data_IF_293868133633
#
_entry.id   IF_293868133633
#
_cell.length_a   1.000
_cell.length_b   1.000
_cell.length_c   1.000
_cell.angle_alpha   90.00
_cell.angle_beta   90.00
_cell.angle_gamma   90.00
#
_symmetry.space_group_name_H-M   'P 1'
#
loop_
_entity.id
_entity.type
_entity.pdbx_description
1 polymer ?
#
# COMPACT_ATOMS: atom_id res chain seq x y z
N UNK A 1 45.03 15.77 -94.73
CA UNK A 1 43.63 16.72 -94.36
C UNK A 1 43.81 16.03 -92.61
N UNK A 2 44.43 16.87 -92.22
CA UNK A 2 44.64 16.90 -90.14
C UNK A 2 43.49 17.49 -89.40
N UNK A 3 42.85 16.87 -89.16
CA UNK A 3 41.74 17.31 -88.22
C UNK A 3 42.14 17.44 -86.79
N UNK A 4 42.46 18.20 -86.02
CA UNK A 4 42.97 18.80 -84.74
C UNK A 4 41.86 18.84 -83.73
N UNK A 5 41.97 17.91 -82.72
CA UNK A 5 40.52 18.53 -82.09
C UNK A 5 41.16 19.42 -80.44
N UNK A 6 40.92 20.44 -80.10
CA UNK A 6 41.33 21.48 -79.02
C UNK A 6 40.64 20.13 -77.94
N UNK A 7 41.45 20.64 -76.75
CA UNK A 7 40.79 19.66 -75.42
C UNK A 7 40.81 21.34 -74.93
N UNK A 8 39.03 20.97 -74.14
CA UNK A 8 38.87 22.42 -73.39
C UNK A 8 39.21 21.98 -71.74
N UNK A 9 39.95 22.70 -70.65
CA UNK A 9 40.27 22.41 -69.31
C UNK A 9 38.86 22.16 -68.64
N UNK A 10 38.67 20.86 -67.91
CA UNK A 10 37.86 21.50 -66.61
C UNK A 10 38.21 21.98 -65.51
N UNK A 11 36.97 22.54 -64.92
CA UNK A 11 37.37 23.24 -63.80
C UNK A 11 37.33 22.53 -62.21
N UNK A 12 38.52 22.60 -61.87
CA UNK A 12 38.64 21.81 -60.42
C UNK A 12 37.50 22.34 -59.46
N UNK A 13 37.01 20.95 -59.07
CA UNK A 13 35.46 21.34 -58.15
C UNK A 13 36.28 21.34 -56.96
N UNK A 14 36.33 22.43 -55.91
CA UNK A 14 36.42 22.62 -54.42
C UNK A 14 35.52 22.29 -53.24
N UNK A 15 36.06 20.99 -52.71
CA UNK A 15 34.97 20.45 -51.64
C UNK A 15 35.29 21.08 -50.95
N UNK A 16 34.12 21.80 -50.22
CA UNK A 16 34.15 22.28 -49.15
C UNK A 16 33.75 21.49 -47.81
N UNK A 17 34.78 21.25 -46.80
CA UNK A 17 34.64 20.47 -45.78
C UNK A 17 33.33 21.13 -44.66
N UNK A 18 31.84 20.66 -44.30
CA UNK A 18 31.60 21.31 -43.31
C UNK A 18 31.69 20.49 -42.18
N UNK A 19 32.74 21.24 -41.35
CA UNK A 19 32.83 20.59 -39.65
C UNK A 19 31.64 20.79 -39.31
N UNK A 20 30.94 19.42 -39.51
CA UNK A 20 29.55 19.00 -38.42
C UNK A 20 30.29 19.03 -36.85
N UNK A 21 30.05 20.13 -36.21
CA UNK A 21 30.11 19.86 -34.97
C UNK A 21 29.00 18.96 -34.09
N UNK A 22 29.85 17.73 -33.82
CA UNK A 22 28.47 16.85 -33.25
C UNK A 22 28.65 17.22 -31.75
N UNK A 23 27.51 17.95 -31.38
CA UNK A 23 27.29 18.75 -30.18
C UNK A 23 26.62 17.03 -29.46
N UNK A 24 28.06 16.32 -28.39
CA UNK A 24 27.78 15.10 -27.77
C UNK A 24 27.00 16.25 -26.45
N UNK A 25 25.67 15.58 -26.49
CA UNK A 25 24.94 15.72 -25.12
C UNK A 25 25.20 14.32 -24.66
N UNK A 26 26.26 14.96 -23.36
CA UNK A 26 26.74 14.39 -22.09
C UNK A 26 24.83 13.89 -21.22
N UNK A 27 25.13 12.62 -21.28
CA UNK A 27 24.04 12.15 -20.60
C UNK A 27 24.04 12.84 -19.06
N UNK A 28 23.18 13.50 -18.47
CA UNK A 28 23.86 13.92 -17.07
C UNK A 28 23.46 12.99 -16.06
N UNK A 29 24.34 12.72 -15.07
CA UNK A 29 23.98 11.28 -14.71
C UNK A 29 23.07 11.75 -13.55
N UNK A 30 22.02 10.97 -12.99
CA UNK A 30 21.16 10.79 -11.78
C UNK A 30 21.57 11.82 -10.71
N UNK A 31 21.30 13.25 -10.52
CA UNK A 31 21.44 13.95 -9.64
C UNK A 31 21.07 13.72 -8.26
N UNK A 32 21.53 14.22 -6.57
CA UNK A 32 20.41 14.38 -5.72
C UNK A 32 20.62 15.91 -5.17
N UNK A 33 19.24 16.52 -5.27
CA UNK A 33 18.59 17.37 -4.99
C UNK A 33 18.46 17.27 -3.38
N UNK A 34 19.25 18.25 -3.00
CA UNK A 34 18.92 18.61 -1.51
C UNK A 34 17.94 19.62 -0.76
N UNK A 35 17.08 18.96 0.01
CA UNK A 35 15.65 20.10 0.42
C UNK A 35 15.97 20.13 1.97
N UNK A 36 15.61 21.38 2.01
CA UNK A 36 15.54 22.26 3.57
C UNK A 36 15.50 23.44 3.62
N UNK A 37 15.85 24.08 5.30
CA UNK A 37 16.12 25.04 5.84
C UNK A 37 17.67 25.32 5.67
N UNK A 38 17.93 26.99 4.34
CA UNK A 38 19.08 26.69 4.08
C UNK A 38 20.20 25.94 3.30
N UNK A 39 19.17 24.79 2.71
CA UNK A 39 19.76 24.33 1.36
C UNK A 39 19.35 24.33 -0.08
N UNK A 40 19.67 23.98 -0.90
CA UNK A 40 19.41 24.31 -2.75
C UNK A 40 18.26 24.67 -2.71
N UNK A 41 17.20 24.02 -2.33
CA UNK A 41 15.68 23.96 -2.25
C UNK A 41 15.18 24.16 -1.04
N UNK A 42 14.58 25.06 -0.81
CA UNK A 42 13.80 25.47 0.71
C UNK A 42 12.42 24.40 1.15
N UNK A 43 12.05 24.06 -0.23
CA UNK A 43 10.86 22.68 -0.14
C UNK A 43 10.64 22.06 -1.35
N UNK A 44 10.21 20.89 -0.61
CA UNK A 44 10.43 19.44 -2.00
C UNK A 44 9.23 19.87 -3.28
N UNK A 45 8.34 20.31 -2.94
CA UNK A 45 8.04 20.91 -4.51
C UNK A 45 9.12 21.85 -5.31
N UNK A 46 10.13 22.92 -4.76
CA UNK A 46 10.69 23.85 -5.36
C UNK A 46 11.46 22.44 -6.06
N UNK A 47 12.13 21.33 -5.60
CA UNK A 47 13.20 20.41 -5.63
C UNK A 47 12.25 19.71 -7.01
N UNK A 48 11.26 19.19 -6.28
CA UNK A 48 10.38 18.35 -8.21
C UNK A 48 10.49 19.36 -9.19
N UNK A 49 10.18 20.51 -9.19
CA UNK A 49 9.84 21.49 -10.29
C UNK A 49 11.19 21.44 -11.10
N UNK A 50 12.16 21.24 -10.28
CA UNK A 50 14.18 21.26 -10.83
C UNK A 50 14.28 20.32 -11.48
N UNK A 51 13.71 18.51 -11.07
CA UNK A 51 14.44 17.41 -10.69
C UNK A 51 14.05 17.18 -12.38
N UNK A 52 15.32 16.01 -12.69
CA UNK A 52 14.91 15.57 -13.92
C UNK A 52 14.59 14.30 -13.66
N UNK A 53 14.67 13.22 -14.83
CA UNK A 53 14.14 11.88 -14.82
C UNK A 53 15.46 11.01 -14.10
N UNK A 54 15.50 10.16 -13.16
CA UNK A 54 16.25 9.40 -12.23
C UNK A 54 16.90 10.37 -10.93
N UNK A 55 16.54 11.13 -10.92
CA UNK A 55 17.16 12.04 -9.75
C UNK A 55 16.61 11.72 -8.30
N UNK A 56 17.49 11.61 -7.73
CA UNK A 56 17.12 11.93 -6.01
C UNK A 56 16.62 13.10 -5.71
N UNK A 57 15.63 13.36 -4.68
CA UNK A 57 15.47 14.32 -3.63
C UNK A 57 15.60 13.71 -2.41
N UNK A 58 16.46 14.57 -1.43
CA UNK A 58 16.92 14.24 -0.11
C UNK A 58 16.44 15.31 0.63
N UNK A 59 15.09 15.42 1.47
CA UNK A 59 14.19 16.34 2.22
C UNK A 59 14.58 15.78 3.58
N UNK A 60 15.47 17.24 4.31
CA UNK A 60 15.87 17.26 5.96
C UNK A 60 14.91 17.02 6.93
N UNK A 61 14.87 15.90 7.35
CA UNK A 61 14.00 15.45 8.72
C UNK A 61 13.83 16.42 9.74
N UNK A 62 12.85 15.98 10.64
CA UNK A 62 11.96 17.19 11.41
C UNK A 62 12.44 18.50 11.51
N UNK A 63 11.68 18.88 10.19
CA UNK A 63 10.96 19.72 9.42
C UNK A 63 9.77 19.78 9.13
N UNK A 64 9.08 20.76 9.31
CA UNK A 64 7.70 20.77 8.58
C UNK A 64 7.54 21.59 7.88
N UNK A 65 7.49 21.44 6.12
CA UNK A 65 6.93 21.84 5.05
C UNK A 65 5.28 22.23 4.69
N UNK A 66 5.10 23.44 5.25
CA UNK A 66 3.52 23.56 5.46
C UNK A 66 3.00 24.35 3.93
N UNK A 67 1.99 24.08 3.25
CA UNK A 67 1.17 24.11 2.20
C UNK A 67 2.29 24.10 1.55
N UNK A 68 2.99 22.90 1.31
CA UNK A 68 3.63 22.45 0.02
C UNK A 68 2.98 21.18 -0.77
N UNK A 69 2.72 22.04 -1.59
CA UNK A 69 1.66 21.00 -2.54
C UNK A 69 1.82 20.97 -3.94
N UNK A 70 1.67 19.83 -4.93
CA UNK A 70 2.60 20.40 -5.88
C UNK A 70 2.29 18.59 -6.76
N UNK A 71 2.32 18.69 -8.15
CA UNK A 71 2.60 17.42 -9.00
C UNK A 71 4.22 17.31 -9.15
N UNK A 72 4.22 16.06 -9.05
CA UNK A 72 5.59 15.27 -9.33
C UNK A 72 5.54 14.97 -10.93
N UNK A 73 6.23 15.34 -12.30
CA UNK A 73 6.16 15.13 -13.03
C UNK A 73 7.12 13.77 -13.42
N UNK A 74 8.67 14.48 -13.38
CA UNK A 74 9.42 13.77 -13.61
C UNK A 74 9.13 11.93 -13.16
N UNK A 75 9.97 11.08 -14.23
CA UNK A 75 10.12 10.24 -13.69
C UNK A 75 10.99 8.91 -13.00
N UNK A 76 11.09 7.54 -12.67
CA UNK A 76 12.25 7.25 -11.72
C UNK A 76 13.03 8.47 -10.84
N UNK A 77 12.08 9.08 -9.87
CA UNK A 77 12.95 9.42 -9.33
C UNK A 77 12.94 8.40 -7.62
N UNK A 78 13.76 8.74 -6.80
CA UNK A 78 13.91 8.68 -5.40
C UNK A 78 13.42 9.72 -4.82
N UNK A 79 12.51 9.66 -3.65
CA UNK A 79 12.22 10.99 -3.23
C UNK A 79 11.88 10.33 -1.23
N UNK A 80 12.96 10.83 -0.82
CA UNK A 80 13.73 10.40 1.08
C UNK A 80 13.37 11.22 1.47
N UNK A 81 13.27 10.77 3.13
CA UNK A 81 13.53 11.95 4.36
C UNK A 81 14.81 10.94 5.02
N UNK A 82 16.03 12.30 5.25
CA UNK A 82 17.42 12.43 5.53
C UNK A 82 16.80 13.11 7.28
N UNK A 83 17.99 12.39 7.85
CA UNK A 83 18.00 13.07 9.45
C UNK A 83 16.61 13.25 10.02
N UNK A 84 15.80 12.40 10.02
CA UNK A 84 14.38 12.21 10.69
C UNK A 84 13.57 12.10 10.00
N UNK A 85 12.54 12.31 9.53
CA UNK A 85 11.31 12.11 9.19
C UNK A 85 10.60 13.41 8.76
N UNK A 86 10.72 13.99 7.45
CA UNK A 86 10.22 15.54 7.34
C UNK A 86 8.67 15.22 7.15
N UNK A 87 7.71 16.41 7.49
CA UNK A 87 6.51 16.93 8.07
C UNK A 87 5.71 17.47 6.68
N UNK A 88 5.35 16.80 5.92
CA UNK A 88 4.40 17.63 4.95
C UNK A 88 3.20 18.25 5.08
N UNK A 89 2.98 19.00 5.71
CA UNK A 89 1.46 19.66 6.33
C UNK A 89 1.00 20.50 5.43
N UNK A 90 -0.16 19.96 4.62
CA UNK A 90 -0.60 20.94 3.20
C UNK A 90 -1.69 22.42 4.10
N UNK A 91 -2.29 22.27 5.39
CA UNK A 91 -2.71 23.08 6.09
C UNK A 91 -4.25 23.62 4.91
N UNK A 92 -4.84 22.37 4.79
CA UNK A 92 -5.69 22.60 3.95
C UNK A 92 -5.49 22.47 2.87
N UNK A 93 -4.53 23.02 1.79
CA UNK A 93 -4.17 23.45 0.21
C UNK A 93 -4.43 21.56 -0.26
N UNK A 94 -4.50 21.85 -1.39
CA UNK A 94 -4.07 20.82 -2.36
C UNK A 94 -3.66 21.03 -3.59
N UNK A 95 -2.71 20.24 -4.27
CA UNK A 95 -2.17 20.37 -5.98
C UNK A 95 -3.54 19.78 -6.57
N UNK A 96 -3.52 20.59 -8.00
CA UNK A 96 -4.41 20.39 -8.72
C UNK A 96 -6.36 19.83 -8.43
N UNK A 97 -6.62 20.23 -7.15
CA UNK A 97 -7.67 19.63 -6.85
C UNK A 97 -7.65 17.94 -6.07
N UNK A 98 -6.62 17.60 -5.52
CA UNK A 98 -6.66 16.34 -5.66
C UNK A 98 -5.78 15.87 -4.13
N UNK A 99 -4.42 16.31 -4.02
CA UNK A 99 -3.61 15.75 -3.31
C UNK A 99 -2.62 16.84 -2.64
N UNK A 100 -2.06 16.13 -1.56
CA UNK A 100 -0.74 17.11 -1.38
C UNK A 100 0.34 16.82 -2.40
N UNK A 101 0.44 15.82 -2.83
CA UNK A 101 1.21 15.46 -3.96
C UNK A 101 0.81 14.95 -4.67
N UNK A 102 0.40 14.89 -6.63
CA UNK A 102 0.31 14.59 -7.29
C UNK A 102 1.38 13.83 -8.03
N UNK A 103 1.25 12.62 -8.27
CA UNK A 103 2.27 11.84 -8.61
C UNK A 103 1.95 11.49 -10.14
N UNK A 104 2.18 12.35 -10.89
CA UNK A 104 2.09 12.04 -12.43
C UNK A 104 3.18 11.14 -12.94
N UNK A 105 4.64 11.22 -12.42
CA UNK A 105 5.81 10.64 -13.34
C UNK A 105 5.52 9.40 -12.92
N UNK A 106 6.30 8.52 -13.68
CA UNK A 106 6.17 6.58 -13.28
C UNK A 106 7.56 6.33 -12.45
N UNK A 107 7.73 5.23 -12.07
CA UNK A 107 8.50 4.29 -11.08
C UNK A 107 8.87 5.56 -10.12
N UNK A 108 7.92 5.93 -9.15
CA UNK A 108 8.73 6.77 -7.98
C UNK A 108 8.73 6.57 -6.97
N UNK A 109 9.87 6.60 -6.23
CA UNK A 109 9.62 5.32 -4.97
C UNK A 109 9.86 6.71 -3.84
N UNK A 110 8.74 6.64 -2.92
CA UNK A 110 8.80 7.69 -1.84
C UNK A 110 9.09 6.42 -0.97
N UNK A 111 10.00 7.66 0.53
CA UNK A 111 10.75 6.88 1.35
C UNK A 111 10.92 7.73 3.01
N UNK A 112 10.21 7.20 3.91
CA UNK A 112 9.97 8.12 4.86
C UNK A 112 9.87 9.96 5.20
N UNK A 113 8.69 10.20 5.02
CA UNK A 113 7.97 10.89 5.09
C UNK A 113 6.32 10.58 5.64
N UNK A 114 6.07 12.20 6.53
CA UNK A 114 4.90 12.20 6.99
C UNK A 114 4.10 13.45 6.39
N UNK A 115 2.72 12.91 6.42
CA UNK A 115 2.31 14.07 5.22
C UNK A 115 0.54 13.88 5.93
N UNK A 116 0.15 14.76 6.01
CA UNK A 116 -1.15 14.97 6.20
C UNK A 116 -1.71 16.52 6.40
N UNK A 117 -3.27 16.35 6.39
CA UNK A 117 -4.22 17.70 6.16
C UNK A 117 -4.79 18.24 4.70
N UNK A 118 -4.36 16.94 4.03
CA UNK A 118 -4.92 17.72 3.03
C UNK A 118 -6.28 17.55 2.72
N UNK A 119 -7.18 18.58 2.15
CA UNK A 119 -8.28 19.22 2.00
C UNK A 119 -8.91 19.49 0.51
N UNK A 120 -10.00 18.56 -0.41
CA UNK A 120 -10.69 19.44 -1.47
C UNK A 120 -12.00 19.51 -1.78
N UNK A 121 -12.49 20.39 -2.37
CA UNK A 121 -14.26 20.80 -2.71
C UNK A 121 -14.85 19.46 -2.48
N UNK A 122 -14.22 18.41 -3.05
CA UNK A 122 -15.25 17.24 -3.32
C UNK A 122 -14.93 16.19 -2.25
N UNK A 123 -13.93 16.94 -1.10
CA UNK A 123 -14.18 15.79 -0.11
C UNK A 123 -13.53 14.34 0.05
N UNK A 124 -12.44 14.31 -1.38
CA UNK A 124 -11.53 13.15 -1.40
C UNK A 124 -9.83 13.88 -1.91
N UNK A 125 -9.53 14.48 -1.04
CA UNK A 125 -8.19 15.27 -0.72
C UNK A 125 -7.15 13.94 -0.23
N UNK A 126 -6.15 14.27 -0.77
CA UNK A 126 -5.00 12.80 -0.23
C UNK A 126 -4.20 13.51 -0.31
N UNK A 127 -3.03 12.53 0.80
CA UNK A 127 -1.63 12.86 0.81
C UNK A 127 -0.99 12.95 -0.46
N UNK A 128 -1.31 11.60 -1.03
CA UNK A 128 -0.81 11.06 -2.50
C UNK A 128 -1.95 10.93 -3.52
N UNK A 129 -1.68 11.09 -4.05
CA UNK A 129 -2.36 10.87 -5.34
C UNK A 129 -1.96 10.36 -6.70
N UNK A 130 -2.29 9.09 -7.12
CA UNK A 130 -1.06 8.12 -7.93
C UNK A 130 -1.86 8.14 -9.69
N UNK A 131 -1.37 9.42 -10.32
CA UNK A 131 -1.91 8.90 -11.97
C UNK A 131 -0.94 8.65 -12.80
N UNK A 132 0.60 7.92 -12.07
CA UNK A 132 1.28 7.41 -12.91
C UNK A 132 1.69 6.01 -12.86
N UNK A 133 2.72 5.18 -13.47
CA UNK A 133 2.76 3.80 -13.03
C UNK A 133 3.60 3.13 -12.10
N UNK A 134 3.97 1.92 -11.60
CA UNK A 134 4.84 2.32 -10.85
C UNK A 134 5.01 2.73 -9.56
N UNK A 135 4.53 2.62 -8.97
CA UNK A 135 4.72 3.61 -7.31
C UNK A 135 5.42 2.43 -6.33
N UNK A 136 6.31 3.02 -5.44
CA UNK A 136 6.88 2.15 -4.12
C UNK A 136 6.28 3.48 -2.64
N UNK A 137 6.26 3.03 -1.70
CA UNK A 137 5.78 4.03 -0.65
C UNK A 137 6.19 2.95 0.35
N UNK A 138 7.38 3.66 1.57
CA UNK A 138 8.04 3.20 1.99
C UNK A 138 8.37 3.93 3.59
N UNK A 139 8.37 3.64 5.04
CA UNK A 139 8.63 3.77 5.96
C UNK A 139 7.90 5.18 6.20
N UNK A 140 6.83 5.62 6.24
CA UNK A 140 5.83 6.66 6.31
C UNK A 140 4.87 6.84 6.93
N UNK A 141 4.17 7.72 7.07
CA UNK A 141 3.43 8.03 7.85
C UNK A 141 2.07 9.14 7.18
N UNK A 142 0.63 8.60 6.96
CA UNK A 142 0.05 9.29 6.28
C UNK A 142 -1.54 8.99 7.00
N UNK A 143 -1.86 10.09 7.57
CA UNK A 143 -2.93 10.48 8.04
C UNK A 143 -3.60 11.74 8.23
N UNK A 144 -4.64 12.08 9.32
CA UNK A 144 -5.78 13.18 9.11
C UNK A 144 -5.61 13.71 7.54
N UNK A 145 -6.06 13.04 6.58
CA UNK A 145 -6.64 13.57 5.29
C UNK A 145 -7.88 12.98 4.64
N UNK A 146 -8.15 13.23 3.47
CA UNK A 146 -9.71 13.29 3.33
C UNK A 146 -9.64 11.66 2.69
N UNK A 147 -8.27 11.15 2.34
CA UNK A 147 -7.91 9.83 1.81
C UNK A 147 -6.14 10.00 2.37
N UNK A 148 -5.23 8.40 2.58
CA UNK A 148 -4.13 8.20 2.77
C UNK A 148 -3.55 8.36 1.31
N UNK A 149 -4.01 7.30 0.70
CA UNK A 149 -3.52 7.38 -1.04
C UNK A 149 -5.26 6.86 -1.47
N UNK A 150 -4.96 7.87 -3.10
CA UNK A 150 -5.96 7.57 -4.13
C UNK A 150 -5.34 6.96 -5.43
N UNK A 151 -5.74 6.07 -5.70
CA UNK A 151 -4.68 5.99 -6.86
C UNK A 151 -5.81 5.56 -8.43
N UNK A 152 -5.51 6.08 -9.48
CA UNK A 152 -6.53 5.69 -10.53
C UNK A 152 -6.24 4.63 -11.28
N UNK A 153 -7.06 4.37 -11.91
CA UNK A 153 -7.04 2.86 -12.47
C UNK A 153 -5.84 2.79 -13.54
N UNK A 154 -4.97 1.88 -13.81
CA UNK A 154 -3.89 1.38 -14.89
C UNK A 154 -3.28 0.24 -14.12
N UNK A 155 -4.17 -0.72 -15.02
CA UNK A 155 -3.59 -2.30 -15.54
C UNK A 155 -2.43 -2.51 -15.80
N UNK A 156 -1.38 -1.52 -15.98
CA UNK A 156 -0.11 -2.06 -16.36
C UNK A 156 1.04 -1.25 -15.18
N UNK A 157 0.57 -0.73 -13.99
CA UNK A 157 0.58 -0.27 -13.20
C UNK A 157 1.33 -1.38 -11.81
N UNK A 158 2.25 -1.70 -10.98
CA UNK A 158 2.43 -1.85 -10.27
C UNK A 158 2.33 -1.29 -8.39
N UNK A 159 2.00 -1.39 -7.45
CA UNK A 159 1.85 -0.51 -6.51
C UNK A 159 2.62 -1.27 -5.04
N UNK A 160 3.44 -0.67 -4.84
CA UNK A 160 3.92 -1.69 -3.34
C UNK A 160 4.21 -0.47 -2.15
N UNK A 161 3.79 -1.34 -1.31
CA UNK A 161 3.68 -0.27 0.14
C UNK A 161 3.91 -1.19 1.12
N UNK A 162 5.25 -0.72 1.34
CA UNK A 162 5.83 -1.75 3.04
C UNK A 162 6.26 -0.76 3.92
N UNK A 163 5.97 -0.90 5.27
CA UNK A 163 6.51 -0.30 6.35
C UNK A 163 5.98 0.91 6.79
N UNK A 164 5.03 1.24 6.43
CA UNK A 164 4.18 2.32 6.20
C UNK A 164 2.92 2.35 6.81
N UNK A 165 2.51 3.38 8.07
CA UNK A 165 1.22 3.82 8.79
C UNK A 165 0.38 4.55 7.92
N UNK A 166 -0.84 3.85 8.15
CA UNK A 166 -2.35 5.15 7.73
C UNK A 166 -3.28 5.23 8.95
N UNK A 167 -3.54 6.05 9.37
CA UNK A 167 -4.57 6.74 10.67
C UNK A 167 -5.33 7.98 10.25
N UNK A 168 -6.49 7.62 10.91
CA UNK A 168 -7.70 8.77 10.45
C UNK A 168 -7.70 9.40 9.54
N UNK A 169 -7.70 8.94 8.04
CA UNK A 169 -7.88 9.36 7.24
C UNK A 169 -9.60 9.43 6.80
N UNK A 170 -9.97 9.70 5.87
CA UNK A 170 -11.43 9.61 6.00
C UNK A 170 -12.25 10.89 6.19
N UNK A 171 -13.23 11.66 5.20
CA UNK A 171 -13.72 13.00 5.22
C UNK A 171 -15.19 12.42 6.25
N UNK A 172 -15.58 11.31 6.80
CA UNK A 172 -16.58 10.78 7.45
C UNK A 172 -18.12 10.39 6.86
N UNK A 173 -17.39 10.44 5.37
CA UNK A 173 -19.22 10.07 4.36
C UNK A 173 -19.23 8.53 3.78
N UNK A 174 -18.15 7.96 4.14
CA UNK A 174 -17.55 6.20 3.51
C UNK A 174 -17.55 6.28 2.26
N UNK A 175 -16.25 7.35 1.40
CA UNK A 175 -16.20 6.84 0.06
C UNK A 175 -14.87 7.49 0.34
N UNK A 176 -14.29 8.05 1.37
CA UNK A 176 -13.07 8.35 0.90
C UNK A 176 -12.36 7.51 2.86
N UNK A 177 -11.22 6.89 2.03
CA UNK A 177 -10.25 5.92 2.87
C UNK A 177 -8.98 6.28 3.58
N UNK A 178 -8.49 5.68 3.98
CA UNK A 178 -6.98 4.91 4.57
C UNK A 178 -6.18 4.78 3.17
N UNK A 179 -6.76 3.88 2.39
CA UNK A 179 -6.24 4.02 1.22
C UNK A 179 -7.33 3.31 0.18
N UNK A 180 -7.30 4.17 -1.60
CA UNK A 180 -8.03 3.41 -2.49
C UNK A 180 -7.24 3.27 -3.59
N UNK A 181 -6.73 1.87 -3.59
CA UNK A 181 -6.22 1.64 -5.16
C UNK A 181 -7.32 0.99 -6.48
N UNK A 182 -6.73 1.44 -7.12
CA UNK A 182 -7.66 1.70 -8.42
C UNK A 182 -8.02 0.61 -9.12
N UNK A 183 -7.90 0.50 -10.79
CA UNK A 183 -7.36 -0.91 -11.14
C UNK A 183 -6.47 -1.49 -11.70
N UNK A 184 -5.57 -1.71 -10.91
CA UNK A 184 -3.70 -1.90 -11.31
C UNK A 184 -3.39 -3.06 -11.52
N UNK A 185 -2.48 -3.85 -11.85
CA UNK A 185 -1.76 -4.94 -12.39
C UNK A 185 -1.65 -5.19 -10.91
N UNK A 186 -1.18 -4.96 -9.93
CA UNK A 186 -0.58 -5.37 -8.34
C UNK A 186 -0.69 -4.75 -7.51
N UNK A 187 -1.12 -5.27 -6.34
CA UNK A 187 -0.89 -4.34 -4.77
C UNK A 187 -0.25 -5.20 -4.42
N UNK A 188 1.42 -5.03 -3.54
CA UNK A 188 2.01 -5.87 -2.74
C UNK A 188 1.70 -4.87 -1.70
N UNK A 189 1.25 -5.23 -0.53
CA UNK A 189 1.04 -4.89 0.60
C UNK A 189 1.16 -5.27 2.25
N UNK A 190 2.69 -5.07 2.41
CA UNK A 190 3.33 -5.82 3.51
C UNK A 190 4.28 -5.03 4.33
N UNK A 191 3.78 -5.62 6.03
CA UNK A 191 4.08 -5.13 7.54
C UNK A 191 3.60 -3.59 7.57
N UNK A 192 2.67 -2.96 7.68
CA UNK A 192 1.42 -1.74 7.36
C UNK A 192 1.22 -1.87 8.55
N UNK A 193 0.90 -0.69 9.21
CA UNK A 193 -0.57 -0.43 10.25
C UNK A 193 -1.66 0.50 9.44
N UNK A 194 -2.72 0.06 8.91
CA UNK A 194 -3.59 1.07 8.85
C UNK A 194 -4.82 0.31 9.45
N UNK A 195 -5.19 1.81 9.89
CA UNK A 195 -6.04 2.23 10.97
C UNK A 195 -6.73 3.21 11.91
N UNK A 196 -8.44 3.18 12.02
CA UNK A 196 -9.03 4.21 12.40
C UNK A 196 -9.63 5.22 11.52
N UNK A 197 -9.92 4.50 10.03
CA UNK A 197 -10.38 5.21 8.58
C UNK A 197 -11.65 5.65 9.31
N UNK A 198 -11.86 6.98 9.13
CA UNK A 198 -12.95 7.39 9.45
C UNK A 198 -14.00 7.38 8.43
N UNK A 199 -15.10 6.69 8.81
CA UNK A 199 -16.43 5.36 7.79
C UNK A 199 -16.23 5.47 6.64
N UNK A 200 -14.92 4.70 6.32
CA UNK A 200 -14.03 4.71 5.29
C UNK A 200 -13.42 2.92 5.56
N UNK A 201 -12.61 2.65 4.39
CA UNK A 201 -12.12 1.30 4.64
C UNK A 201 -10.39 1.53 5.28
N UNK A 202 -9.83 0.59 5.83
CA UNK A 202 -8.59 0.67 6.24
C UNK A 202 -7.58 0.36 4.51
N UNK A 203 -8.17 -0.52 4.41
CA UNK A 203 -7.66 -0.75 2.57
C UNK A 203 -8.57 -1.12 1.91
N UNK A 204 -8.57 -0.19 0.66
CA UNK A 204 -9.65 -0.73 -0.68
C UNK A 204 -8.70 -0.89 -1.72
N UNK A 205 -9.18 -2.09 -2.33
CA UNK A 205 -7.99 -2.22 -3.54
C UNK A 205 -9.23 -3.07 -4.73
N UNK A 206 -9.15 -2.21 -6.01
CA UNK A 206 -9.08 -2.86 -7.24
C UNK A 206 -8.41 -4.04 -7.55
N UNK A 207 -7.02 -3.87 -7.54
CA UNK A 207 -6.21 -5.07 -8.11
C UNK A 207 -6.14 -5.97 -8.88
N UNK A 208 -5.88 -6.11 -10.13
CA UNK A 208 -6.04 -7.77 -10.68
C UNK A 208 -5.37 -8.70 -9.78
N UNK A 209 -4.25 -8.37 -8.94
CA UNK A 209 -3.59 -9.34 -7.82
C UNK A 209 -2.94 -8.77 -6.99
N UNK A 210 -3.90 -8.79 -5.64
CA UNK A 210 -3.41 -8.49 -4.63
C UNK A 210 -2.62 -9.85 -3.66
N UNK A 211 -1.48 -8.93 -2.86
CA UNK A 211 -0.49 -9.41 -1.70
C UNK A 211 -0.85 -8.90 -0.73
N UNK A 212 -1.72 -9.27 0.32
CA UNK A 212 -1.42 -8.47 1.83
C UNK A 212 -1.04 -9.49 2.92
N UNK A 213 0.56 -8.96 3.07
CA UNK A 213 1.42 -9.85 3.94
C UNK A 213 1.44 -9.58 5.21
N UNK A 214 1.48 -9.77 6.14
CA UNK A 214 1.99 -9.63 8.07
C UNK A 214 1.87 -8.24 7.96
N UNK A 215 0.87 -7.26 7.46
CA UNK A 215 0.12 -5.82 8.02
C UNK A 215 -1.04 -6.47 9.69
N UNK A 216 -1.24 -5.39 10.29
CA UNK A 216 -1.87 -4.99 11.17
C UNK A 216 -3.39 -3.94 10.38
N UNK A 217 -4.37 -4.24 10.22
CA UNK A 217 -5.75 -3.13 10.47
C UNK A 217 -6.55 -3.72 11.52
N UNK A 218 -6.62 -2.37 12.38
CA UNK A 218 -7.23 -2.17 13.63
C UNK A 218 -7.88 -0.86 13.72
N UNK A 219 -9.43 -0.83 14.33
CA UNK A 219 -9.92 0.32 13.99
C UNK A 219 -10.44 0.28 15.46
N UNK A 220 -10.08 0.68 16.93
CA UNK A 220 -10.25 0.12 18.04
C UNK A 220 -11.19 1.65 18.36
N UNK A 221 -12.45 1.62 19.21
CA UNK A 221 -12.96 2.84 19.59
C UNK A 221 -12.17 3.48 20.14
N UNK A 222 -12.62 5.00 20.68
CA UNK A 222 -11.77 6.22 20.96
C UNK A 222 -11.91 5.88 22.70
N UNK A 223 -11.18 6.27 23.27
CA UNK A 223 -10.51 6.04 24.75
C UNK A 223 -10.61 3.96 24.97
N UNK A 224 -10.52 3.55 24.10
CA UNK A 224 -9.88 1.88 24.24
C UNK A 224 -8.15 2.03 24.40
N UNK A 225 -7.65 1.23 25.40
CA UNK A 225 -6.41 0.80 25.20
C UNK A 225 -5.76 0.48 23.95
N UNK A 226 -5.02 1.21 23.42
CA UNK A 226 -4.42 0.93 22.28
C UNK A 226 -5.06 1.49 21.12
N UNK A 227 -6.22 2.57 21.25
CA UNK A 227 -6.61 2.93 20.63
C UNK A 227 -6.10 4.54 19.95
N UNK A 228 -5.63 5.13 18.98
CA UNK A 228 -6.13 6.31 18.23
C UNK A 228 -6.95 6.88 17.92
N UNK A 229 -8.15 6.15 17.59
CA UNK A 229 -9.28 5.98 16.95
C UNK A 229 -10.30 7.08 16.98
N UNK A 230 -10.88 8.01 16.13
CA UNK A 230 -12.16 8.33 16.68
C UNK A 230 -13.61 7.41 15.19
N UNK A 231 -12.32 6.83 14.49
CA UNK A 231 -13.12 6.07 13.31
C UNK A 231 -14.36 5.09 13.56
N UNK A 232 -14.85 5.19 12.34
CA UNK A 232 -16.21 3.59 12.69
C UNK A 232 -15.52 3.16 11.15
N UNK A 233 -14.70 2.51 10.90
CA UNK A 233 -14.53 1.71 9.25
C UNK A 233 -15.70 1.18 9.18
N UNK A 234 -15.72 0.95 7.59
CA UNK A 234 -16.42 0.02 6.99
C UNK A 234 -16.04 -1.31 6.76
N UNK A 235 -14.92 -1.41 6.47
CA UNK A 235 -14.11 -2.81 5.53
C UNK A 235 -13.07 -2.06 6.76
N UNK A 236 -12.29 -3.36 6.92
CA UNK A 236 -10.81 -3.98 7.34
C UNK A 236 -9.71 -3.72 6.02
N UNK A 237 -10.57 -4.71 5.12
CA UNK A 237 -9.99 -4.83 3.46
C UNK A 237 -11.14 -5.20 2.64
N UNK A 238 -11.39 -3.98 1.92
CA UNK A 238 -12.09 -4.38 0.61
C UNK A 238 -11.45 -4.76 -0.80
N UNK A 239 -11.69 -5.68 -1.32
CA UNK A 239 -10.88 -6.17 -2.32
C UNK A 239 -12.50 -6.52 -3.23
N UNK A 240 -13.21 -5.19 -3.83
CA UNK A 240 -14.65 -5.32 -4.00
C UNK A 240 -14.76 -5.77 -5.24
N UNK A 241 -13.76 -5.82 -6.41
CA UNK A 241 -13.58 -6.73 -8.07
C UNK A 241 -13.14 -8.34 -8.06
N UNK A 242 -12.85 -8.75 -6.50
CA UNK A 242 -12.02 -10.11 -6.55
C UNK A 242 -10.48 -9.49 -6.82
N UNK A 243 -10.00 -10.65 -7.77
CA UNK A 243 -8.82 -10.93 -8.47
C UNK A 243 -7.88 -11.71 -7.53
N UNK A 244 -6.93 -12.35 -7.81
CA UNK A 244 -6.44 -13.55 -6.93
C UNK A 244 -5.59 -12.72 -5.89
N UNK A 245 -6.30 -12.98 -4.44
CA UNK A 245 -5.51 -12.40 -3.54
C UNK A 245 -4.96 -13.26 -2.45
N UNK A 246 -4.31 -12.83 -2.16
CA UNK A 246 -3.24 -13.63 -0.90
C UNK A 246 -3.30 -12.49 0.53
N UNK A 247 -4.04 -13.12 1.33
CA UNK A 247 -4.16 -12.49 2.62
C UNK A 247 -3.75 -12.92 3.46
N UNK A 248 -2.57 -13.08 4.29
CA UNK A 248 -1.56 -14.26 5.49
C UNK A 248 -0.86 -13.29 6.21
N UNK A 249 -0.84 -14.17 7.00
CA UNK A 249 -0.22 -13.51 8.82
C UNK A 249 -0.76 -12.17 9.20
N UNK A 250 -2.02 -11.60 8.44
CA UNK A 250 -2.24 -10.21 9.19
C UNK A 250 -2.90 -10.22 10.44
N UNK A 251 -2.95 -9.35 11.17
CA UNK A 251 -3.56 -8.53 11.96
C UNK A 251 -4.57 -8.23 11.70
N UNK A 252 -6.17 -8.74 12.07
CA UNK A 252 -7.42 -7.91 11.01
C UNK A 252 -8.49 -8.00 12.40
N UNK A 253 -8.26 -6.64 13.28
CA UNK A 253 -9.14 -6.35 14.05
C UNK A 253 -10.15 -5.44 14.10
N UNK A 254 -11.49 -5.60 14.49
CA UNK A 254 -12.96 -5.00 14.36
C UNK A 254 -13.48 -4.05 15.48
N UNK A 255 -13.26 -3.10 15.40
CA UNK A 255 -14.35 -2.40 16.56
C UNK A 255 -15.45 -2.60 16.76
N UNK A 256 -16.22 -2.21 18.15
CA UNK A 256 -17.41 -2.22 18.42
C UNK A 256 -18.38 -1.78 17.65
N UNK A 257 -17.60 -0.29 17.27
CA UNK A 257 -18.33 0.47 16.22
C UNK A 257 -17.89 1.04 15.18
N UNK A 258 -18.45 -0.20 14.17
CA UNK A 258 -18.30 -0.20 13.05
C UNK A 258 -19.53 -0.05 11.43
N UNK A 259 -19.46 0.89 10.79
CA UNK A 259 -20.42 0.75 9.68
C UNK A 259 -21.09 -0.44 9.28
N UNK A 260 -20.17 -1.27 9.22
CA UNK A 260 -20.47 -2.41 8.57
C UNK A 260 -19.75 -4.09 9.39
N UNK A 261 -20.48 -4.91 9.53
CA UNK A 261 -20.25 -5.88 10.19
C UNK A 261 -18.82 -7.17 9.65
N UNK A 262 -18.63 -7.04 8.16
CA UNK A 262 -17.99 -7.24 7.18
C UNK A 262 -16.07 -7.16 7.80
N UNK A 263 -15.50 -7.71 7.80
CA UNK A 263 -13.87 -7.39 7.95
C UNK A 263 -12.90 -7.50 6.74
N UNK A 264 -13.18 -8.53 6.27
CA UNK A 264 -12.78 -8.71 4.90
C UNK A 264 -13.90 -8.99 3.57
N UNK A 265 -13.66 -8.14 2.60
CA UNK A 265 -14.79 -8.33 1.69
C UNK A 265 -14.29 -8.49 0.59
N UNK A 266 -15.03 -9.36 -0.08
CA UNK A 266 -14.29 -10.23 -1.30
C UNK A 266 -15.15 -9.92 -2.87
N UNK A 267 -15.36 -9.25 -3.56
CA UNK A 267 -15.39 -9.38 -4.88
C UNK A 267 -17.46 -9.06 -5.12
N UNK A 268 -17.95 -8.13 -3.77
CA UNK A 268 -19.01 -7.71 -3.68
C UNK A 268 -19.45 -6.73 -4.77
N UNK A 269 -18.87 -5.65 -5.30
CA UNK A 269 -18.96 -4.77 -6.57
C UNK A 269 -18.92 -5.58 -7.78
N UNK A 270 -19.47 -6.95 -7.77
CA UNK A 270 -19.53 -7.73 -9.18
C UNK A 270 -18.18 -8.59 -9.74
N UNK A 271 -17.18 -8.93 -9.08
CA UNK A 271 -16.04 -9.59 -8.89
C UNK A 271 -15.48 -9.56 -10.69
N UNK A 272 -15.37 -8.40 -10.82
CA UNK A 272 -14.68 -8.24 -12.75
C UNK A 272 -13.37 -8.21 -12.94
N UNK A 273 -12.36 -8.60 -11.86
CA UNK A 273 -11.42 -8.95 -12.15
C UNK A 273 -10.77 -10.36 -12.67
N UNK A 274 -9.95 -10.48 -13.44
CA UNK A 274 -9.89 -11.94 -14.40
C UNK A 274 -9.08 -12.70 -12.53
N UNK A 275 -9.18 -13.86 -12.65
CA UNK A 275 -8.80 -14.09 -11.18
C UNK A 275 -9.72 -14.42 -9.94
N UNK A 276 -10.24 -15.43 -9.60
CA UNK A 276 -11.06 -14.98 -8.34
C UNK A 276 -11.03 -15.78 -7.28
N UNK A 277 -9.72 -16.20 -7.06
CA UNK A 277 -8.86 -16.77 -6.56
C UNK A 277 -8.83 -15.91 -4.41
N UNK A 278 -8.89 -16.76 -4.17
CA UNK A 278 -8.85 -15.82 -2.57
C UNK A 278 -8.32 -17.52 -1.40
N UNK A 279 -7.06 -16.58 -0.96
CA UNK A 279 -6.49 -17.23 0.03
C UNK A 279 -5.98 -16.40 1.78
N UNK A 280 -6.98 -16.99 2.66
CA UNK A 280 -7.03 -16.38 3.96
C UNK A 280 -6.16 -17.41 4.49
N UNK A 281 -4.97 -17.09 4.98
CA UNK A 281 -3.84 -18.27 5.82
C UNK A 281 -3.01 -17.51 6.77
N UNK A 282 -3.32 -18.22 7.96
CA UNK A 282 -2.66 -17.95 9.16
C UNK A 282 -2.87 -16.52 9.74
N UNK A 283 -3.95 -16.01 9.05
CA UNK A 283 -4.25 -14.79 9.77
C UNK A 283 -5.02 -14.49 11.39
N UNK A 284 -4.88 -13.62 12.20
CA UNK A 284 -5.56 -13.45 13.06
C UNK A 284 -6.63 -12.25 13.09
N UNK A 285 -8.08 -12.80 12.97
CA UNK A 285 -8.86 -12.08 13.27
C UNK A 285 -9.79 -11.63 14.44
N UNK A 286 -9.59 -10.73 14.91
CA UNK A 286 -10.76 -10.43 16.05
C UNK A 286 -11.81 -9.24 15.87
N UNK A 287 -12.83 -9.75 16.20
CA UNK A 287 -14.58 -9.23 16.19
C UNK A 287 -14.81 -8.21 17.32
N UNK A 288 -14.40 -7.04 17.59
CA UNK A 288 -15.14 -6.55 19.20
C UNK A 288 -16.56 -6.43 18.82
N UNK A 289 -17.36 -6.46 17.69
CA UNK A 289 -18.98 -6.28 18.22
C UNK A 289 -19.28 -7.51 17.94
N UNK A 290 -19.85 -7.35 19.62
CA UNK A 290 -20.75 -8.53 20.04
C UNK A 290 -22.33 -8.90 19.55
N UNK A 291 -22.71 -7.85 18.64
CA UNK A 291 -23.89 -8.20 18.06
C UNK A 291 -23.95 -9.22 16.84
N UNK A 292 -22.69 -8.84 15.89
CA UNK A 292 -22.64 -9.22 14.53
C UNK A 292 -21.59 -9.21 14.05
N UNK A 293 -21.27 -10.25 12.69
CA UNK A 293 -19.44 -10.34 12.04
C UNK A 293 -19.62 -11.62 11.30
N UNK A 294 -19.05 -11.23 10.13
CA UNK A 294 -18.41 -12.16 8.62
C UNK A 294 -16.74 -11.51 8.32
N UNK A 295 -15.95 -12.78 8.82
CA UNK A 295 -14.59 -12.54 8.96
C UNK A 295 -14.35 -12.53 7.59
N UNK A 296 -14.79 -13.30 6.78
CA UNK A 296 -15.09 -13.34 4.82
C UNK A 296 -16.02 -13.31 4.35
N UNK A 297 -16.77 -12.15 3.73
CA UNK A 297 -17.90 -11.94 3.28
C UNK A 297 -17.02 -11.99 1.56
N UNK A 298 -18.17 -12.80 0.81
CA UNK A 298 -17.52 -13.16 -0.65
C UNK A 298 -19.33 -12.89 -1.38
N UNK A 299 -18.56 -12.01 -2.40
CA UNK A 299 -19.74 -11.45 -3.15
C UNK A 299 -20.48 -12.64 -4.23
N UNK A 300 -21.35 -12.88 -4.43
CA UNK A 300 -22.17 -13.31 -5.35
C UNK A 300 -21.34 -13.81 -6.30
N UNK A 301 -21.06 -12.89 -7.41
CA UNK A 301 -19.91 -13.47 -8.27
C UNK A 301 -18.66 -14.46 -8.29
N UNK A 302 -18.66 -14.68 -7.31
CA UNK A 302 -17.15 -15.38 -7.01
C UNK A 302 -17.45 -17.22 -6.73
N UNK A 303 -17.42 -17.79 -7.62
CA UNK A 303 -17.66 -18.75 -7.50
C UNK A 303 -16.73 -19.71 -7.21
N UNK A 304 -15.42 -19.79 -7.59
CA UNK A 304 -14.31 -20.33 -6.90
C UNK A 304 -14.62 -20.26 -5.27
N UNK A 305 -13.99 -21.25 -4.76
CA UNK A 305 -14.64 -21.68 -3.59
C UNK A 305 -12.85 -21.11 -2.09
N UNK A 306 -13.51 -19.62 -1.49
CA UNK A 306 -12.24 -19.21 -1.02
C UNK A 306 -11.73 -20.47 0.00
N UNK A 307 -10.45 -20.36 0.31
CA UNK A 307 -9.50 -21.08 0.95
C UNK A 307 -9.09 -20.48 2.46
N UNK A 308 -9.35 -20.62 3.47
CA UNK A 308 -9.64 -20.31 5.01
C UNK A 308 -8.67 -21.49 5.61
N UNK A 309 -7.65 -21.02 5.54
CA UNK A 309 -6.39 -21.83 6.72
C UNK A 309 -5.78 -21.56 7.72
N UNK A 310 -5.52 -22.12 8.54
CA UNK A 310 -4.88 -22.18 10.08
C UNK A 310 -4.83 -20.44 10.68
N UNK A 311 -6.19 -19.63 10.10
CA UNK A 311 -6.70 -18.62 10.49
C UNK A 311 -6.95 -18.54 12.32
N UNK A 312 -6.92 -17.39 13.35
CA UNK A 312 -7.78 -17.50 14.29
C UNK A 312 -8.91 -16.18 13.86
N UNK A 313 -10.44 -17.23 14.81
CA UNK A 313 -11.10 -15.98 13.86
C UNK A 313 -12.08 -15.91 15.30
N UNK A 314 -11.48 -15.08 16.30
CA UNK A 314 -11.77 -14.36 17.62
C UNK A 314 -13.59 -13.82 17.66
N UNK A 315 -14.08 -13.49 18.62
CA UNK A 315 -14.90 -13.20 18.92
C UNK A 315 -16.37 -13.65 17.77
N UNK A 316 -17.87 -12.85 17.95
CA UNK A 316 -18.36 -13.33 17.38
C UNK A 316 -18.93 -13.80 15.86
N UNK A 317 -19.18 -14.45 14.69
CA UNK A 317 -19.64 -14.18 13.32
C UNK A 317 -19.69 -14.68 12.74
N UNK A 318 -19.82 -15.36 11.38
CA UNK A 318 -19.39 -16.39 10.78
C UNK A 318 -18.55 -15.72 9.90
N UNK A 319 -17.86 -17.64 9.92
CA UNK A 319 -16.52 -17.95 8.99
C UNK A 319 -16.46 -17.17 7.55
N UNK A 320 -17.20 -17.59 6.88
CA UNK A 320 -17.54 -16.87 5.46
C UNK A 320 -19.07 -17.32 5.59
N UNK A 321 -19.64 -15.99 3.97
CA UNK A 321 -20.94 -16.60 3.57
C UNK A 321 -20.98 -17.25 2.54
N UNK A 322 -19.85 -17.66 1.94
CA UNK A 322 -19.85 -18.79 1.04
C UNK A 322 -19.73 -20.39 1.36
N UNK A 323 -21.07 -21.19 0.96
CA UNK A 323 -20.61 -22.46 1.85
C UNK A 323 -19.85 -23.31 0.94
N UNK A 324 -19.44 -22.86 -0.17
CA UNK A 324 -18.31 -23.95 -1.02
C UNK A 324 -16.83 -23.10 -0.60
N UNK A 325 -16.95 -22.50 0.62
CA UNK A 325 -15.01 -22.24 1.10
C UNK A 325 -14.20 -23.43 1.71
N UNK A 326 -13.71 -23.51 1.42
CA UNK A 326 -12.56 -24.76 1.82
C UNK A 326 -11.93 -24.01 3.59
N UNK A 327 -12.54 -24.62 4.27
CA UNK A 327 -11.54 -24.17 6.08
C UNK A 327 -10.86 -25.76 6.07
N UNK A 328 -10.24 -25.55 6.37
CA UNK A 328 -8.62 -26.18 7.14
C UNK A 328 -8.36 -26.01 8.61
N UNK A 329 -7.92 -26.16 9.59
CA UNK A 329 -7.63 -26.08 10.60
C UNK A 329 -7.35 -24.48 11.59
N UNK A 330 -8.76 -23.85 10.85
CA UNK A 330 -8.66 -22.80 11.47
C UNK A 330 -9.42 -22.77 13.22
N UNK A 331 -9.24 -22.02 14.25
CA UNK A 331 -9.41 -21.68 15.03
C UNK A 331 -10.72 -21.09 16.00
N UNK A 332 -11.64 -21.33 16.12
CA UNK A 332 -12.74 -20.48 16.64
C UNK A 332 -12.46 -20.39 17.84
N UNK A 333 -12.98 -18.84 18.96
CA UNK A 333 -13.62 -18.38 20.01
C UNK A 333 -13.69 -16.93 20.38
N UNK A 334 -14.47 -17.39 20.89
CA UNK A 334 -14.92 -15.80 21.55
C UNK A 334 -13.94 -15.07 21.97
N UNK A 335 -13.12 -15.72 23.08
CA UNK A 335 -12.05 -14.72 24.12
C UNK A 335 -10.44 -15.42 23.24
N UNK A 336 -10.21 -16.01 22.24
CA UNK A 336 -8.42 -16.52 22.09
C UNK A 336 -7.68 -15.98 23.31
N UNK A 337 -6.62 -16.40 23.87
CA UNK A 337 -6.10 -16.27 24.73
C UNK A 337 -4.20 -15.86 23.77
N UNK A 338 -4.05 -14.53 24.20
CA UNK A 338 -2.90 -13.68 23.57
C UNK A 338 -1.79 -13.77 24.74
N UNK A 339 -0.88 -13.14 24.69
CA UNK A 339 0.30 -12.57 25.62
C UNK A 339 -0.20 -11.20 25.78
N UNK A 340 -0.44 -10.06 25.62
CA UNK A 340 -0.68 -8.67 25.76
C UNK A 340 -1.94 -8.00 24.68
N UNK A 341 -2.99 -8.27 24.09
CA UNK A 341 -3.97 -7.78 23.07
C UNK A 341 -3.69 -5.82 23.44
N UNK A 342 -3.80 -5.83 24.17
CA UNK A 342 -3.86 -4.29 24.76
C UNK A 342 -2.54 -3.72 24.26
N UNK A 343 -1.26 -4.04 24.54
CA UNK A 343 -0.08 -4.25 24.07
C UNK A 343 0.42 -4.45 22.52
N UNK A 344 -0.70 -4.34 21.99
CA UNK A 344 -0.83 -5.15 19.91
C UNK A 344 0.30 -6.25 20.38
N UNK A 345 0.40 -7.01 21.04
CA UNK A 345 0.73 -8.30 21.53
C UNK A 345 0.05 -9.65 21.42
N UNK A 346 0.06 -10.12 20.44
CA UNK A 346 -1.23 -11.14 19.89
C UNK A 346 -0.37 -12.82 19.68
N UNK A 347 1.11 -12.58 20.03
CA UNK A 347 1.56 -14.07 20.62
C UNK A 347 0.43 -15.19 21.16
N UNK A 348 -0.15 -16.14 20.55
CA UNK A 348 -0.70 -17.15 21.49
C UNK A 348 -0.82 -17.59 22.71
N UNK A 349 -1.51 -18.22 23.61
CA UNK A 349 -1.00 -18.39 24.80
C UNK A 349 -1.75 -19.42 24.93
N UNK A 350 -3.21 -19.62 23.56
CA UNK A 350 -3.83 -21.06 23.91
C UNK A 350 -3.69 -22.21 23.30
N UNK A 351 -3.37 -23.56 24.09
CA UNK A 351 -2.80 -24.56 23.41
C UNK A 351 -3.61 -25.41 22.45
N UNK A 352 -4.48 -24.98 22.06
CA UNK A 352 -5.36 -25.32 20.94
C UNK A 352 -5.11 -24.42 19.88
N UNK A 353 -4.02 -23.49 19.82
CA UNK A 353 -3.01 -22.64 18.26
C UNK A 353 -1.74 -22.96 18.37
N UNK A 354 -1.48 -23.14 19.46
CA UNK A 354 0.25 -23.49 19.78
C UNK A 354 0.52 -24.71 18.77
N UNK A 355 1.61 -25.16 17.93
CA UNK A 355 2.17 -26.35 17.44
C UNK A 355 0.52 -26.61 16.47
N UNK A 356 -0.35 -26.32 16.16
CA UNK A 356 -1.69 -26.65 15.69
C UNK A 356 -2.34 -26.29 14.31
N UNK A 357 -1.39 -25.64 13.68
CA UNK A 357 -1.50 -25.34 12.43
C UNK A 357 -1.00 -26.89 11.29
N UNK A 358 -1.49 -26.60 10.09
CA UNK A 358 -1.46 -27.77 9.09
C UNK A 358 -0.99 -27.06 7.98
N UNK A 359 -0.14 -27.83 7.60
CA UNK A 359 1.00 -27.21 6.14
C UNK A 359 0.14 -26.99 5.29
N UNK A 360 0.34 -24.83 5.04
CA UNK A 360 -0.53 -24.33 3.58
C UNK A 360 -0.23 -24.90 2.05
N UNK A 361 0.80 -25.69 2.28
CA UNK A 361 1.22 -25.81 0.66
C UNK A 361 1.12 -24.60 -0.01
N UNK A 362 0.95 -24.72 -1.95
CA UNK A 362 1.40 -24.15 -2.57
C UNK A 362 0.31 -23.94 -3.36
N UNK A 363 0.05 -22.81 -3.95
CA UNK A 363 -1.27 -22.57 -5.29
C UNK A 363 -1.14 -23.20 -6.39
N UNK A 364 -2.12 -23.98 -7.36
CA UNK A 364 -1.93 -24.04 -8.45
C UNK A 364 -0.96 -23.25 -8.99
N UNK A 365 -0.96 -22.31 -9.43
CA UNK A 365 0.30 -21.38 -10.08
C UNK A 365 1.48 -21.39 -9.16
N UNK A 366 1.82 -22.60 -8.27
CA UNK A 366 3.82 -22.70 -7.40
C UNK A 366 3.63 -21.52 -6.51
N UNK A 367 2.70 -21.06 -5.90
CA UNK A 367 2.67 -19.41 -5.10
C UNK A 367 2.66 -19.94 -3.47
N UNK A 368 3.95 -20.22 -2.62
CA UNK A 368 3.90 -20.54 -1.22
C UNK A 368 2.82 -19.95 -0.47
N UNK A 369 1.84 -20.30 0.04
CA UNK A 369 1.10 -19.93 1.29
C UNK A 369 1.08 -20.12 2.82
N UNK A 370 2.83 -20.45 2.92
CA UNK A 370 3.66 -20.47 4.31
C UNK A 370 3.61 -19.41 4.50
N UNK A 371 3.28 -18.86 5.82
CA UNK A 371 3.75 -17.19 6.33
C UNK A 371 5.04 -17.43 7.05
N UNK A 372 6.16 -16.94 6.36
CA UNK A 372 7.43 -17.22 6.72
C UNK A 372 7.91 -15.47 7.86
N UNK A 373 7.11 -14.85 7.79
CA UNK A 373 7.48 -13.37 8.77
C UNK A 373 6.26 -13.27 9.51
N UNK A 374 6.31 -12.33 10.34
CA UNK A 374 5.21 -11.99 11.19
C UNK A 374 5.55 -10.51 11.85
N UNK A 375 4.45 -10.20 11.48
CA UNK A 375 3.91 -8.44 12.21
C UNK A 375 4.75 -7.88 13.47
N UNK A 376 5.17 -6.89 13.71
CA UNK A 376 5.98 -5.56 14.48
C UNK A 376 5.59 -5.00 14.67
N UNK A 377 4.81 -4.27 15.47
CA UNK A 377 4.41 -3.13 15.65
C UNK A 377 5.38 -1.91 16.26
N UNK A 378 5.08 -0.54 15.82
CA UNK A 378 4.30 -0.52 14.90
C UNK A 378 4.68 -0.39 13.31
N UNK A 379 3.97 -1.07 12.39
CA UNK A 379 4.38 -0.96 10.80
C UNK A 379 5.75 -1.60 10.61
N UNK A 380 5.78 -2.52 11.07
CA UNK A 380 7.37 -3.22 10.77
C UNK A 380 7.12 -4.66 10.38
N UNK A 381 8.34 -5.73 10.11
CA UNK A 381 8.26 -6.88 10.17
C UNK A 381 9.29 -7.56 10.89
N UNK A 382 9.33 -8.78 11.36
CA UNK A 382 10.30 -10.08 11.84
C UNK A 382 10.33 -11.50 10.72
N UNK A 383 11.41 -11.73 11.30
CA UNK A 383 10.95 -13.75 10.14
C UNK A 383 9.76 -14.16 11.40
N UNK A 384 9.27 -15.45 10.99
CA UNK A 384 8.36 -15.83 11.89
C UNK A 384 9.54 -16.78 12.70
N UNK A 385 9.64 -16.91 13.85
CA UNK A 385 9.93 -17.89 14.43
C UNK A 385 9.77 -19.31 13.93
N UNK A 386 10.79 -20.14 13.97
CA UNK A 386 10.44 -22.03 13.81
C UNK A 386 10.44 -22.16 15.42
N UNK A 387 9.03 -22.43 16.08
CA UNK A 387 9.17 -23.10 17.94
C UNK A 387 8.40 -24.42 17.74
N UNK A 388 9.09 -25.53 17.11
CA UNK A 388 7.97 -26.97 17.03
C UNK A 388 7.76 -27.05 15.56
N UNK A 389 6.29 -27.34 15.70
CA UNK A 389 5.48 -26.57 14.35
C UNK A 389 4.75 -26.00 14.43
N UNK A 390 4.21 -25.44 13.13
CA UNK A 390 3.75 -23.88 12.95
C UNK A 390 2.35 -23.56 13.79
N UNK A 391 2.15 -22.65 14.68
CA UNK A 391 1.04 -22.34 14.60
C UNK A 391 -0.26 -21.42 13.85
N UNK A 392 -1.34 -21.42 14.82
CA UNK A 392 -2.48 -21.21 14.29
C UNK A 392 -2.59 -19.71 14.35
N UNK A 393 -3.04 -19.00 13.50
CA UNK A 393 -3.23 -17.20 13.26
C UNK A 393 -1.55 -16.49 12.42
N UNK A 394 -1.55 -15.42 13.13
CA UNK A 394 -0.79 -14.48 12.70
C UNK A 394 0.63 -14.67 13.22
N UNK A 395 1.31 -15.02 14.53
CA UNK A 395 2.10 -15.23 15.15
C UNK A 395 2.10 -16.53 15.32
N UNK A 396 4.00 -16.79 15.82
CA UNK A 396 4.19 -18.07 16.27
C UNK A 396 4.28 -17.59 17.97
N UNK A 397 4.02 -18.82 18.80
CA UNK A 397 4.30 -18.93 20.53
C UNK A 397 5.77 -17.99 20.44
N UNK A 398 5.64 -17.36 21.87
CA UNK A 398 6.98 -17.02 22.23
C UNK A 398 8.10 -18.37 22.96
N UNK A 399 8.46 -18.62 22.60
CA UNK A 399 9.80 -19.64 22.95
C UNK A 399 9.79 -19.32 24.72
N UNK A 400 9.12 -20.86 25.58
CA UNK A 400 9.22 -20.65 26.24
C UNK A 400 10.45 -20.57 27.32
#
# INVERSE_FOLDING_TARGET
>A
MSNTILKAPFPALRTLFLAGSAMLTTAAGAATLQVGPGLTYATPCRAFAAAANGDTIEIAGNNTYRGDVCGIYPSNLIIRGVNGRPKIDAGGLNAMGKAIWVVVGNNISIDNVEMFGAKVADQNGAALRLEGTHFRLSRSFLHDNENGILCGANVNSNIRIETTEFGHNGYGDGRSHNLYIGNVRSLYFRYNYSHDANVGHNLKSRAITNTILYNRFSSTPAGVTGSTASGQPSYEIDLPNAGTSYVIGNIIEQPLLNQNPNMLAYGEEGATNPGRDLYVVNNTFLNDDSARGTFVMVGTGVTTPVVMQNNILGGIGTDSNQASTVKKTNYRSIAPGFVNRAAYDLHPTDAQVINMASAPGTTAAGVSLLAIDQYQHPAWGEIRPVVGALDIGAYEAKAQ
#
